data_IF_079234715230
#
_entry.id   IF_079234715230
#
_cell.length_a   1.000
_cell.length_b   1.000
_cell.length_c   1.000
_cell.angle_alpha   90.00
_cell.angle_beta   90.00
_cell.angle_gamma   90.00
#
_symmetry.space_group_name_H-M   'P 1'
#
loop_
_entity.id
_entity.type
_entity.pdbx_description
1 polymer ?
#
# COMPACT_ATOMS: atom_id res chain seq x y z
N UNK A 1 35.25 6.47 7.45
CA UNK A 1 34.12 7.25 7.18
C UNK A 1 33.55 6.80 5.99
N UNK A 2 32.95 5.18 6.62
CA UNK A 2 32.12 5.03 5.20
C UNK A 2 31.20 5.57 4.22
N UNK A 3 31.95 5.85 2.74
CA UNK A 3 31.37 6.96 1.88
C UNK A 3 30.50 5.92 0.79
N UNK A 4 30.51 4.22 0.92
CA UNK A 4 29.97 3.83 0.18
C UNK A 4 28.94 2.18 0.91
N UNK A 5 28.32 1.59 0.11
CA UNK A 5 27.54 0.45 0.77
C UNK A 5 26.70 0.50 -0.42
N UNK A 6 25.92 -1.08 0.03
CA UNK A 6 25.19 -1.43 -0.95
C UNK A 6 24.24 -1.31 0.59
N UNK A 7 22.68 -0.70 -0.39
CA UNK A 7 20.92 -1.26 0.62
C UNK A 7 19.72 -1.88 -0.27
N UNK A 8 19.46 -2.98 0.20
CA UNK A 8 18.17 -3.37 -0.46
C UNK A 8 16.72 -3.21 -0.13
N UNK A 9 16.34 -2.03 -0.36
CA UNK A 9 14.81 -1.39 -0.21
C UNK A 9 14.10 -2.29 -0.96
N UNK A 10 12.90 -3.03 -0.16
CA UNK A 10 11.54 -3.48 -0.37
C UNK A 10 10.33 -1.99 -0.87
N UNK A 11 9.48 -2.10 -1.65
CA UNK A 11 8.47 -0.85 -1.61
C UNK A 11 7.24 -1.66 -1.81
N UNK A 12 5.91 -1.46 -1.79
CA UNK A 12 4.95 -1.63 -2.33
C UNK A 12 4.66 -0.12 -3.90
N UNK A 13 4.23 -0.22 -4.32
CA UNK A 13 4.49 0.19 -5.57
C UNK A 13 4.00 1.86 -5.39
N UNK A 14 2.89 2.13 -4.70
CA UNK A 14 2.73 4.02 -4.74
C UNK A 14 3.78 4.46 -3.43
N UNK A 15 4.22 3.90 -2.46
CA UNK A 15 5.21 4.50 -2.00
C UNK A 15 6.60 4.18 -2.32
N UNK A 16 6.91 3.48 -3.34
CA UNK A 16 8.26 3.23 -4.19
C UNK A 16 8.26 4.51 -5.05
N UNK A 17 7.31 4.98 -5.88
CA UNK A 17 7.19 5.95 -6.83
C UNK A 17 7.57 7.36 -6.02
N UNK A 18 6.37 7.10 -4.84
CA UNK A 18 6.19 8.93 -4.52
C UNK A 18 7.23 9.16 -3.35
N UNK A 19 7.86 8.31 -2.72
CA UNK A 19 8.57 7.99 -1.48
C UNK A 19 10.01 8.16 -1.98
N UNK A 20 10.37 6.46 -2.09
CA UNK A 20 11.57 5.97 -2.43
C UNK A 20 12.19 6.70 -3.61
N UNK A 21 11.63 7.01 -4.85
CA UNK A 21 12.30 7.55 -5.82
C UNK A 21 13.36 8.89 -5.45
N UNK A 22 12.20 9.66 -5.16
CA UNK A 22 12.78 10.77 -4.44
C UNK A 22 13.94 11.02 -3.44
N UNK A 23 13.69 10.05 -2.32
CA UNK A 23 14.78 9.79 -1.69
C UNK A 23 16.49 9.03 -2.19
N UNK A 24 16.19 8.09 -3.06
CA UNK A 24 17.07 7.31 -3.55
C UNK A 24 17.96 8.81 -4.73
N UNK A 25 17.19 9.41 -5.47
CA UNK A 25 17.80 11.21 -6.27
C UNK A 25 18.32 11.24 -5.45
N UNK A 26 17.80 11.91 -3.82
CA UNK A 26 18.54 12.80 -2.84
C UNK A 26 20.12 12.04 -2.25
N UNK A 27 20.00 11.24 -2.14
CA UNK A 27 21.03 10.43 -1.05
C UNK A 27 22.06 9.97 -2.28
N UNK A 28 21.84 10.21 -3.66
CA UNK A 28 22.88 9.67 -4.05
C UNK A 28 23.70 10.99 -4.98
N UNK A 29 22.55 11.55 -4.79
CA UNK A 29 23.69 12.67 -4.58
C UNK A 29 25.06 13.37 -3.65
N UNK A 30 24.05 13.00 -2.94
CA UNK A 30 25.28 12.98 -1.14
C UNK A 30 26.26 12.42 -1.29
N UNK A 31 26.07 10.96 -1.79
CA UNK A 31 26.83 9.64 -1.61
C UNK A 31 27.09 9.04 -3.08
N UNK A 32 27.89 9.55 -3.93
CA UNK A 32 27.50 9.31 -5.27
C UNK A 32 28.35 7.84 -5.67
N UNK A 33 29.17 7.25 -4.61
CA UNK A 33 29.48 5.25 -4.45
C UNK A 33 28.12 4.75 -3.99
N UNK A 34 27.22 5.05 -3.47
CA UNK A 34 26.22 4.23 -2.85
C UNK A 34 25.20 3.44 -3.49
N UNK A 35 25.77 2.18 -3.77
CA UNK A 35 24.47 1.39 -4.18
C UNK A 35 23.24 1.21 -3.48
N UNK A 36 21.98 1.25 -4.21
CA UNK A 36 20.87 1.06 -3.86
C UNK A 36 19.89 0.24 -5.05
N UNK A 37 19.74 -0.78 -4.41
CA UNK A 37 18.67 -1.81 -5.12
C UNK A 37 17.27 -2.03 -4.52
N UNK A 38 15.93 -1.53 -5.73
CA UNK A 38 14.88 -1.81 -5.21
C UNK A 38 14.01 -2.71 -6.01
N UNK A 39 13.23 -3.06 -5.32
CA UNK A 39 11.99 -4.89 -5.21
C UNK A 39 10.83 -3.71 -5.35
N UNK A 40 9.89 -3.85 -6.29
CA UNK A 40 8.58 -3.86 -6.00
C UNK A 40 7.26 -4.61 -5.53
N UNK A 41 7.09 -5.25 -4.73
CA UNK A 41 6.30 -6.34 -4.52
C UNK A 41 5.29 -6.30 -3.80
N UNK A 42 4.41 -6.70 -3.28
CA UNK A 42 2.95 -6.99 -2.43
C UNK A 42 3.33 -6.61 -0.60
N UNK A 43 2.83 -6.08 -0.04
CA UNK A 43 3.57 -5.75 1.50
C UNK A 43 3.30 -7.83 1.61
N UNK A 44 2.54 -8.73 1.37
CA UNK A 44 2.68 -9.79 2.14
C UNK A 44 4.06 -10.63 1.43
N UNK A 45 4.46 -10.67 0.14
CA UNK A 45 5.88 -10.68 0.02
C UNK A 45 6.85 -9.96 0.41
N UNK A 46 6.96 -8.92 0.49
CA UNK A 46 7.77 -7.67 1.31
C UNK A 46 7.97 -7.97 2.60
N UNK A 47 7.17 -8.28 3.69
CA UNK A 47 7.57 -8.59 5.25
C UNK A 47 7.88 -10.05 4.94
N UNK A 48 7.63 -11.02 4.24
CA UNK A 48 8.30 -12.30 4.53
C UNK A 48 9.49 -12.39 3.96
N UNK A 49 10.19 -11.54 3.03
CA UNK A 49 11.54 -11.07 2.47
C UNK A 49 12.43 -10.62 3.61
N UNK A 50 11.90 -9.59 3.98
CA UNK A 50 12.52 -9.22 5.20
C UNK A 50 12.97 -10.13 6.18
N UNK A 51 12.08 -10.75 6.97
CA UNK A 51 12.19 -11.57 7.95
C UNK A 51 13.76 -12.94 7.35
N UNK A 52 13.64 -13.35 6.14
CA UNK A 52 14.25 -14.06 5.40
C UNK A 52 15.74 -13.20 5.36
N UNK A 53 15.78 -11.92 5.41
CA UNK A 53 17.02 -11.02 5.42
C UNK A 53 17.37 -10.64 4.07
N UNK A 54 16.02 -10.65 2.67
CA UNK A 54 16.34 -10.39 1.73
C UNK A 54 16.29 -9.09 1.54
N UNK A 55 15.81 -8.02 2.26
CA UNK A 55 16.12 -6.80 2.31
C UNK A 55 16.65 -6.08 3.40
N UNK A 56 16.95 -4.82 3.45
CA UNK A 56 17.65 -4.20 4.46
C UNK A 56 16.78 -3.67 5.37
N UNK A 57 15.66 -2.78 4.46
CA UNK A 57 14.60 -2.14 5.03
C UNK A 57 13.15 -2.34 4.01
N UNK A 58 11.81 -2.37 4.22
CA UNK A 58 10.66 -2.29 3.43
C UNK A 58 9.58 -1.25 3.63
N UNK A 59 9.34 -0.73 2.95
CA UNK A 59 8.32 0.36 2.79
C UNK A 59 6.80 -0.22 2.70
N UNK A 60 6.11 -0.65 3.59
CA UNK A 60 4.86 -1.56 3.36
C UNK A 60 4.09 -1.80 4.23
N UNK A 61 3.37 -2.40 4.42
CA UNK A 61 2.29 -2.79 5.97
C UNK A 61 2.67 -4.13 6.08
N UNK A 62 2.54 -4.28 7.62
CA UNK A 62 3.03 -5.60 8.11
C UNK A 62 1.24 -6.36 8.01
N UNK A 63 1.46 -7.25 7.23
CA UNK A 63 0.32 -8.64 6.60
C UNK A 63 -0.21 -8.53 8.28
N UNK A 64 -1.43 -9.52 8.37
CA UNK A 64 -2.49 -9.66 9.52
C UNK A 64 -1.93 -10.75 10.38
N UNK A 65 -1.68 -11.94 9.02
CA UNK A 65 -0.95 -13.13 9.70
C UNK A 65 0.24 -13.34 9.80
N UNK A 66 1.09 -11.76 10.04
CA UNK A 66 2.33 -12.18 10.80
C UNK A 66 2.19 -11.33 12.41
N UNK A 67 3.19 -11.98 13.20
CA UNK A 67 3.39 -11.02 14.48
C UNK A 67 4.38 -9.51 14.46
N UNK A 68 3.18 -8.65 14.51
CA UNK A 68 4.00 -7.27 14.10
C UNK A 68 5.38 -7.65 15.06
N UNK A 69 5.65 -7.70 16.58
CA UNK A 69 6.80 -7.78 17.04
C UNK A 69 7.91 -7.94 16.75
N UNK A 70 7.99 -8.95 15.26
CA UNK A 70 8.82 -9.75 14.64
C UNK A 70 9.59 -8.48 13.92
N UNK A 71 8.61 -7.29 13.86
CA UNK A 71 9.42 -5.80 12.75
C UNK A 71 9.79 -4.61 13.93
N UNK A 72 10.98 -3.92 13.53
CA UNK A 72 10.66 -2.41 14.36
C UNK A 72 10.17 -1.77 12.96
N UNK A 73 8.90 -1.03 13.27
CA UNK A 73 8.38 -0.54 12.62
C UNK A 73 8.24 0.96 12.56
N UNK A 74 8.20 1.75 11.82
CA UNK A 74 7.81 3.36 12.11
C UNK A 74 6.48 3.61 10.97
N UNK A 75 5.50 4.65 11.18
CA UNK A 75 4.37 4.74 10.64
C UNK A 75 5.36 6.40 9.94
N UNK A 76 5.18 6.40 8.32
CA UNK A 76 5.55 7.27 7.71
C UNK A 76 4.00 8.00 6.47
N UNK A 77 3.07 7.27 7.09
CA UNK A 77 1.57 8.11 6.54
C UNK A 77 0.48 7.29 6.33
N UNK A 78 -0.49 7.78 6.16
CA UNK A 78 -1.75 7.16 5.50
C UNK A 78 -2.37 6.98 4.46
N UNK A 79 -2.82 5.86 3.85
CA UNK A 79 -3.09 5.22 2.75
C UNK A 79 -4.48 5.93 2.33
N UNK A 80 -4.72 6.74 1.27
CA UNK A 80 -6.32 7.25 1.14
C UNK A 80 -6.74 5.90 0.54
N UNK A 81 -7.94 5.14 0.74
CA UNK A 81 -8.53 4.72 -0.48
C UNK A 81 -9.19 5.93 -1.10
N UNK A 82 -9.98 5.91 -2.41
CA UNK A 82 -10.93 6.41 -2.78
C UNK A 82 -11.96 5.48 -3.78
N UNK A 83 -13.29 5.67 -4.01
CA UNK A 83 -13.71 4.92 -4.84
C UNK A 83 -14.01 5.99 -6.20
N UNK A 84 -13.84 5.26 -7.01
CA UNK A 84 -13.94 5.82 -8.70
C UNK A 84 -14.95 5.17 -9.26
N UNK A 85 -15.80 6.39 -10.38
CA UNK A 85 -16.62 5.96 -10.96
C UNK A 85 -16.15 6.23 -12.51
N UNK A 86 -17.78 6.06 -12.93
CA UNK A 86 -17.34 6.29 -14.85
C UNK A 86 -17.72 7.81 -14.70
N UNK A 87 -17.45 8.90 -16.05
CA UNK A 87 -17.62 10.18 -16.48
C UNK A 87 -19.78 9.88 -16.16
N UNK A 88 -20.09 11.13 -15.45
CA UNK A 88 -21.90 11.22 -15.76
C UNK A 88 -22.54 10.14 -14.24
N UNK A 89 -21.53 9.35 -13.49
CA UNK A 89 -22.08 8.28 -12.73
C UNK A 89 -22.88 9.11 -12.07
N UNK A 90 -24.48 8.78 -11.60
CA UNK A 90 -24.83 9.19 -10.61
C UNK A 90 -24.73 9.80 -9.13
N UNK A 91 -23.88 9.11 -8.52
CA UNK A 91 -22.90 9.27 -7.31
C UNK A 91 -21.59 10.51 -7.85
N UNK A 92 -21.99 10.93 -8.89
CA UNK A 92 -20.39 11.75 -9.19
C UNK A 92 -21.23 13.20 -9.08
N UNK A 93 -22.39 13.53 -8.96
CA UNK A 93 -22.94 14.44 -8.62
C UNK A 93 -22.84 15.71 -7.29
N UNK A 94 -21.13 15.62 -6.95
CA UNK A 94 -20.83 16.21 -6.04
C UNK A 94 -21.63 16.68 -4.58
N UNK A 95 -22.23 15.53 -4.06
CA UNK A 95 -22.57 15.14 -2.68
C UNK A 95 -21.79 14.41 -2.06
N UNK A 96 -21.64 14.16 -1.13
CA UNK A 96 -20.75 13.40 -0.02
C UNK A 96 -21.77 11.76 -0.50
N UNK A 97 -21.35 11.02 -0.77
CA UNK A 97 -21.98 9.61 -1.21
C UNK A 97 -21.70 8.71 0.49
N UNK A 98 -22.85 8.03 0.53
CA UNK A 98 -22.58 7.66 1.74
C UNK A 98 -22.51 6.22 1.45
N UNK A 99 -21.73 4.89 1.99
CA UNK A 99 -21.44 3.45 1.67
C UNK A 99 -22.55 2.71 1.19
N UNK A 100 -23.61 2.74 1.65
CA UNK A 100 -25.57 2.46 1.37
C UNK A 100 -25.54 2.70 0.41
N UNK A 101 -25.46 4.07 -0.34
CA UNK A 101 -25.76 4.70 -1.76
C UNK A 101 -24.63 3.39 -2.80
N UNK A 102 -23.97 3.22 -2.39
CA UNK A 102 -23.11 2.53 -3.56
C UNK A 102 -23.38 1.05 -3.36
N UNK A 103 -24.30 0.33 -2.76
CA UNK A 103 -24.39 -0.48 -2.34
C UNK A 103 -25.44 -1.27 -3.54
N UNK A 104 -26.32 -0.59 -4.26
CA UNK A 104 -26.95 -0.38 -5.46
C UNK A 104 -26.40 -0.21 -6.71
N UNK A 105 -24.88 -0.31 -6.89
CA UNK A 105 -24.49 -0.32 -8.08
C UNK A 105 -23.90 -1.84 -8.43
N UNK A 106 -23.20 -1.56 -9.80
CA UNK A 106 -22.19 -2.87 -9.51
C UNK A 106 -20.17 -2.73 -9.43
N UNK A 107 -20.43 -3.06 -9.08
CA UNK A 107 -18.76 -2.92 -8.22
C UNK A 107 -17.49 -3.78 -8.74
N UNK A 108 -16.62 -3.53 -9.09
CA UNK A 108 -15.40 -3.96 -9.80
C UNK A 108 -14.19 -3.56 -8.65
N UNK A 109 -13.84 -5.43 -7.99
CA UNK A 109 -13.24 -5.12 -6.82
C UNK A 109 -11.88 -5.69 -7.04
N UNK A 110 -10.64 -5.59 -6.59
CA UNK A 110 -9.66 -6.17 -6.77
C UNK A 110 -9.64 -7.59 -6.32
N UNK A 111 -8.82 -8.56 -6.98
CA UNK A 111 -8.76 -9.89 -6.25
C UNK A 111 -8.93 -9.76 -5.22
N UNK A 112 -9.07 -11.00 -4.66
CA UNK A 112 -9.13 -11.49 -3.35
C UNK A 112 -8.08 -11.54 -2.96
N UNK A 113 -8.32 -11.36 -1.27
CA UNK A 113 -7.18 -11.27 -0.22
C UNK A 113 -6.49 -9.75 -0.22
N UNK A 114 -6.45 -8.96 -1.30
CA UNK A 114 -5.76 -7.48 -1.46
C UNK A 114 -5.93 -6.94 -0.27
N UNK A 115 -5.14 -6.09 0.44
CA UNK A 115 -5.99 -5.09 2.07
C UNK A 115 -6.51 -4.08 1.39
N UNK A 116 -6.75 -3.46 0.41
CA UNK A 116 -7.58 -2.75 -0.07
C UNK A 116 -9.10 -3.35 -0.26
N UNK A 117 -9.52 -4.59 -0.80
CA UNK A 117 -10.76 -5.70 -0.80
C UNK A 117 -10.92 -5.55 0.48
N UNK A 118 -10.01 -6.21 1.32
CA UNK A 118 -10.33 -6.51 2.77
C UNK A 118 -11.14 -5.75 3.74
N UNK A 119 -10.31 -4.08 3.96
CA UNK A 119 -10.62 -2.79 4.26
C UNK A 119 -12.44 -2.57 3.64
N UNK A 120 -12.21 -2.52 2.18
CA UNK A 120 -13.68 -2.35 1.94
C UNK A 120 -14.86 -3.08 2.50
N UNK A 121 -14.65 -4.88 2.19
CA UNK A 121 -15.54 -5.73 2.53
C UNK A 121 -15.75 -5.33 3.82
N UNK A 122 -15.21 -5.22 4.79
CA UNK A 122 -14.92 -4.41 6.18
C UNK A 122 -15.84 -3.77 6.40
N UNK A 123 -15.75 -2.66 5.86
CA UNK A 123 -16.35 -1.29 6.09
C UNK A 123 -18.00 -2.04 5.56
N UNK A 124 -18.39 -2.49 4.58
CA UNK A 124 -19.60 -2.87 4.63
C UNK A 124 -19.96 -3.58 5.53
N UNK A 125 -19.95 -4.90 6.13
CA UNK A 125 -19.74 -5.61 7.04
C UNK A 125 -19.56 -4.76 8.61
N UNK A 126 -18.88 -4.17 8.78
CA UNK A 126 -19.25 -3.22 10.14
C UNK A 126 -20.76 -2.36 10.10
N UNK A 127 -21.13 -1.93 8.89
CA UNK A 127 -22.43 -0.80 8.82
C UNK A 127 -23.80 -2.39 8.42
N UNK A 128 -23.44 -2.98 8.62
CA UNK A 128 -24.32 -4.63 8.65
C UNK A 128 -24.83 -3.92 6.72
N UNK A 129 -24.28 -3.12 6.14
CA UNK A 129 -24.52 -2.86 4.44
C UNK A 129 -24.20 -4.54 3.59
N UNK A 130 -25.28 -5.05 3.04
CA UNK A 130 -24.86 -6.06 2.07
C UNK A 130 -23.73 -5.80 1.03
N UNK A 131 -22.73 -6.87 0.84
CA UNK A 131 -21.99 -6.75 -0.06
C UNK A 131 -22.32 -6.25 -1.46
N UNK A 132 -21.91 -5.58 -2.57
CA UNK A 132 -22.91 -5.20 -3.82
C UNK A 132 -22.32 -6.25 -4.65
N UNK A 133 -23.34 -6.54 -5.46
CA UNK A 133 -23.24 -7.52 -6.67
C UNK A 133 -22.19 -6.95 -8.14
N UNK A 134 -21.01 -8.06 -8.58
CA UNK A 134 -20.23 -8.16 -8.91
C UNK A 134 -20.60 -7.86 -10.69
#
# INVERSE_FOLDING_TARGET
>A
AGKGGSVFLGAVTAPAIELAVPAIREIRRLYPRIEITMQVETSNVLARELIASRHDFIIARIPDDLNPRLFESRVIGVEKACLIVRRGHPLSKGKAVRLEETAAYDWVFQSGGSPLRQAMESNFLNRNIALPDR
#
